data_IF_806679071702
#
_entry.id   IF_806679071702
#
_cell.length_a   1.000
_cell.length_b   1.000
_cell.length_c   1.000
_cell.angle_alpha   90.00
_cell.angle_beta   90.00
_cell.angle_gamma   90.00
#
_symmetry.space_group_name_H-M   'P 1'
#
loop_
_entity.id
_entity.type
_entity.pdbx_description
1 polymer ?
#
# COMPACT_ATOMS: atom_id res chain seq x y z
N UNK A 1 18.91 -6.99 23.80
CA UNK A 1 18.25 -6.24 24.77
C UNK A 1 18.87 -5.00 24.63
N UNK A 2 20.18 -3.94 24.46
CA UNK A 2 20.35 -2.72 23.51
C UNK A 2 19.48 -2.06 22.92
N UNK A 3 19.30 -3.18 21.56
CA UNK A 3 18.08 -2.31 20.65
C UNK A 3 16.63 -2.19 21.15
N UNK A 4 16.42 -3.09 21.61
CA UNK A 4 14.94 -2.75 22.76
C UNK A 4 15.12 -1.47 23.67
N UNK A 5 16.37 -1.04 24.12
CA UNK A 5 16.34 0.25 25.08
C UNK A 5 16.78 1.33 24.36
N UNK A 6 17.23 1.15 23.58
CA UNK A 6 17.27 2.32 22.15
C UNK A 6 15.92 2.73 21.68
N UNK A 7 15.42 1.77 21.48
CA UNK A 7 13.96 1.69 20.50
C UNK A 7 13.13 2.54 21.89
N UNK A 8 13.05 1.99 23.27
CA UNK A 8 12.83 2.72 24.35
C UNK A 8 12.95 3.94 24.38
N UNK A 9 14.20 4.33 24.40
CA UNK A 9 14.40 6.00 24.66
C UNK A 9 13.96 6.62 23.85
N UNK A 10 13.88 6.33 22.58
CA UNK A 10 13.62 7.10 21.47
C UNK A 10 12.02 7.33 21.43
N UNK A 11 11.07 6.26 21.70
CA UNK A 11 9.54 6.23 21.64
C UNK A 11 9.38 7.21 22.63
N UNK A 12 10.24 7.44 23.68
CA UNK A 12 9.77 8.02 25.15
C UNK A 12 9.80 9.83 24.67
N UNK A 13 11.06 10.16 24.16
CA UNK A 13 11.49 11.21 23.64
C UNK A 13 10.23 11.94 22.56
N UNK A 14 9.96 10.82 22.12
CA UNK A 14 8.43 11.26 20.69
C UNK A 14 6.97 11.30 21.76
N UNK A 15 7.30 10.78 23.10
CA UNK A 15 6.05 10.99 23.87
C UNK A 15 5.11 10.00 24.00
N UNK A 16 5.78 8.49 24.13
CA UNK A 16 4.85 7.17 24.27
C UNK A 16 5.29 6.78 25.65
N UNK A 17 4.34 6.36 26.58
CA UNK A 17 4.58 6.09 27.64
C UNK A 17 5.81 4.87 27.99
N UNK A 18 6.50 4.97 28.64
CA UNK A 18 7.99 3.50 29.22
C UNK A 18 7.27 2.07 29.50
N UNK A 19 5.49 2.37 30.10
CA UNK A 19 4.94 1.24 30.14
C UNK A 19 4.39 0.28 28.96
N UNK A 20 4.72 1.33 27.34
CA UNK A 20 4.36 1.33 26.30
C UNK A 20 4.70 -0.52 25.89
N UNK A 21 4.01 -1.45 25.96
CA UNK A 21 4.39 -2.77 25.77
C UNK A 21 4.81 -3.37 24.24
N UNK A 22 5.67 -3.58 23.99
CA UNK A 22 6.58 -4.04 22.91
C UNK A 22 5.33 -5.31 22.37
N UNK A 23 4.68 -4.80 21.57
CA UNK A 23 3.62 -5.99 21.03
C UNK A 23 4.42 -6.72 20.18
N UNK A 24 3.49 -8.53 20.39
CA UNK A 24 4.34 -9.36 19.99
C UNK A 24 4.26 -10.38 18.19
N UNK A 25 3.43 -9.32 17.57
CA UNK A 25 2.54 -9.21 16.54
C UNK A 25 2.72 -8.36 15.66
N UNK A 26 3.13 -6.96 16.10
CA UNK A 26 2.73 -5.75 15.41
C UNK A 26 1.35 -5.32 15.86
N UNK A 27 1.51 -3.72 16.36
CA UNK A 27 1.78 -2.42 16.11
C UNK A 27 2.15 -1.58 16.52
N UNK A 28 2.72 -0.52 16.02
CA UNK A 28 3.66 0.36 15.76
C UNK A 28 4.92 0.31 15.85
N UNK A 29 5.39 -0.15 14.51
CA UNK A 29 6.66 -0.29 14.18
C UNK A 29 6.81 1.17 14.35
N UNK A 30 7.70 1.74 15.45
CA UNK A 30 9.29 2.46 15.20
C UNK A 30 9.83 1.34 14.49
N UNK A 31 9.95 1.26 13.14
CA UNK A 31 10.71 0.62 12.14
C UNK A 31 11.63 -0.82 12.32
N UNK A 32 10.97 -1.96 12.33
CA UNK A 32 11.13 -3.20 12.18
C UNK A 32 11.48 -3.70 10.95
N UNK A 33 12.74 -4.00 10.82
CA UNK A 33 13.22 -4.14 9.18
C UNK A 33 13.67 -5.57 9.08
N UNK A 34 12.85 -6.52 10.11
CA UNK A 34 13.38 -7.76 10.48
C UNK A 34 12.59 -8.73 9.27
N UNK A 35 11.12 -8.19 9.08
CA UNK A 35 10.43 -8.52 8.13
C UNK A 35 9.90 -7.71 7.16
N UNK A 36 9.76 -7.99 5.86
CA UNK A 36 8.78 -7.39 4.61
C UNK A 36 6.97 -7.51 4.98
N UNK A 37 6.51 -6.36 5.81
CA UNK A 37 5.48 -6.23 5.53
C UNK A 37 4.99 -5.68 4.35
N UNK A 38 3.53 -6.01 3.92
CA UNK A 38 3.29 -6.01 2.46
C UNK A 38 1.57 -5.64 2.52
N UNK A 39 1.21 -4.96 1.99
CA UNK A 39 -0.18 -4.62 1.65
C UNK A 39 -1.12 -5.50 1.59
N UNK A 40 -1.95 -6.47 1.81
CA UNK A 40 -2.56 -7.44 1.15
C UNK A 40 -3.93 -6.82 0.28
N UNK A 41 -4.62 -5.98 0.62
CA UNK A 41 -5.10 -4.89 -0.60
C UNK A 41 -4.74 -3.70 -0.90
N UNK A 42 -4.74 -3.19 -2.24
CA UNK A 42 -4.07 -1.84 -2.49
C UNK A 42 -4.96 -1.04 -2.19
N UNK A 43 -6.67 -1.43 -2.03
CA UNK A 43 -7.85 -0.31 -1.82
C UNK A 43 -8.69 -0.41 -1.03
N UNK A 44 -9.39 -0.29 -0.02
CA UNK A 44 -10.87 -0.62 0.73
C UNK A 44 -11.66 0.37 0.35
N UNK A 45 -13.24 -0.12 0.02
CA UNK A 45 -13.91 0.81 0.01
C UNK A 45 -14.54 1.25 1.35
N UNK A 46 -15.27 2.26 2.04
CA UNK A 46 -15.92 2.03 2.49
C UNK A 46 -16.89 2.77 2.12
N UNK A 47 -18.20 2.05 2.82
CA UNK A 47 -19.71 1.80 1.87
C UNK A 47 -20.55 2.55 3.05
N UNK A 48 -20.98 3.48 3.41
CA UNK A 48 -22.42 3.70 4.62
C UNK A 48 -23.40 2.93 3.92
N UNK A 49 -24.23 2.42 4.92
CA UNK A 49 -25.98 1.84 4.59
C UNK A 49 -26.30 2.58 3.46
N UNK A 50 -26.38 1.69 2.66
CA UNK A 50 -27.73 2.25 1.57
C UNK A 50 -28.94 2.77 2.54
N UNK A 51 -29.52 3.53 1.67
CA UNK A 51 -31.04 4.25 2.83
C UNK A 51 -32.14 3.00 2.88
N UNK A 52 -31.57 1.57 3.51
CA UNK A 52 -32.57 0.48 3.79
C UNK A 52 -33.05 0.88 4.78
N UNK A 53 -34.20 0.79 5.62
CA UNK A 53 -34.46 0.69 7.08
C UNK A 53 -33.95 -0.66 7.46
N UNK A 54 -33.15 -1.33 7.43
CA UNK A 54 -32.63 -1.98 8.52
C UNK A 54 -31.32 -1.50 8.80
N UNK A 55 -30.58 -1.35 9.90
CA UNK A 55 -29.31 -1.14 10.45
C UNK A 55 -28.47 -1.68 10.00
N UNK A 56 -27.96 -1.90 8.97
CA UNK A 56 -26.56 -2.31 8.34
C UNK A 56 -25.59 -1.69 9.05
N UNK A 57 -24.66 -0.67 9.98
CA UNK A 57 -24.24 0.03 10.20
C UNK A 57 -23.21 0.26 8.75
N UNK A 58 -21.93 1.20 8.87
CA UNK A 58 -20.55 1.09 7.51
C UNK A 58 -19.99 -0.20 7.31
N UNK A 59 -19.61 -0.14 6.36
CA UNK A 59 -18.95 -1.10 5.88
C UNK A 59 -17.85 -1.41 5.21
N UNK A 60 -16.22 -1.49 5.45
CA UNK A 60 -15.09 -1.86 5.05
C UNK A 60 -15.15 -2.83 3.82
N UNK A 61 -14.99 -2.63 2.53
CA UNK A 61 -15.04 -3.91 1.76
C UNK A 61 -13.69 -4.38 0.92
N UNK A 62 -13.45 -5.10 0.67
CA UNK A 62 -12.29 -5.66 -0.19
C UNK A 62 -12.46 -5.16 -1.57
N UNK A 63 -11.63 -5.31 -2.60
CA UNK A 63 -12.26 -4.72 -4.17
C UNK A 63 -12.77 -6.09 -4.72
N UNK A 64 -12.82 -7.41 -4.02
CA UNK A 64 -13.35 -8.16 -4.86
C UNK A 64 -14.99 -8.26 -4.16
N UNK A 65 -15.01 -7.97 -3.08
CA UNK A 65 -16.75 -7.46 -2.39
C UNK A 65 -17.12 -6.60 -3.23
N UNK A 66 -16.08 -5.29 -3.54
CA UNK A 66 -17.01 -4.27 -4.11
C UNK A 66 -17.10 -4.59 -5.38
N UNK A 67 -16.39 -5.56 -6.08
CA UNK A 67 -16.73 -5.02 -7.20
C UNK A 67 -17.27 -6.73 -8.05
N UNK A 68 -18.05 -7.15 -6.65
CA UNK A 68 -19.13 -8.13 -6.76
C UNK A 68 -20.40 -7.70 -6.76
N UNK A 69 -20.39 -6.21 -6.95
CA UNK A 69 -21.52 -5.26 -7.08
C UNK A 69 -22.90 -5.49 -5.46
N UNK A 70 -23.72 -4.90 -5.77
CA UNK A 70 -24.70 -5.02 -5.12
C UNK A 70 -24.30 -3.61 -3.86
N UNK A 71 -23.37 -2.69 -3.67
CA UNK A 71 -23.19 -1.23 -2.88
C UNK A 71 -23.59 -0.19 -3.41
N UNK A 72 -24.73 -0.20 -2.02
CA UNK A 72 -25.42 1.29 -2.29
C UNK A 72 -24.88 2.04 -1.13
N UNK A 73 -25.37 3.58 -1.01
CA UNK A 73 -25.34 4.64 -0.29
C UNK A 73 -24.13 5.14 -0.36
N UNK A 74 -23.56 6.44 0.57
CA UNK A 74 -22.05 7.02 0.44
C UNK A 74 -20.91 6.04 0.29
N UNK A 75 -19.87 6.56 -0.51
CA UNK A 75 -18.69 5.18 -0.64
C UNK A 75 -17.58 6.15 -0.92
N UNK A 76 -16.38 5.72 -0.40
CA UNK A 76 -15.10 5.97 0.15
C UNK A 76 -14.12 5.53 -0.58
N UNK A 77 -13.14 5.98 -0.96
CA UNK A 77 -11.77 5.19 -1.11
C UNK A 77 -10.92 5.21 -0.39
N UNK A 78 -10.51 4.04 0.46
CA UNK A 78 -9.12 4.23 1.21
C UNK A 78 -7.69 3.78 0.16
N UNK A 79 -6.71 4.49 0.24
CA UNK A 79 -5.79 3.83 -0.77
C UNK A 79 -4.50 4.32 -0.08
N UNK A 80 -3.96 3.20 0.31
CA UNK A 80 -2.33 3.06 0.77
C UNK A 80 -1.80 3.42 -0.02
N UNK A 81 -0.17 4.79 0.40
CA UNK A 81 0.54 4.92 0.10
C UNK A 81 2.07 4.48 0.44
N UNK A 82 3.12 4.54 -0.19
CA UNK A 82 4.15 4.30 -0.11
C UNK A 82 4.51 3.03 0.89
N UNK A 83 5.08 3.39 2.07
CA UNK A 83 5.58 2.14 3.43
C UNK A 83 4.19 1.00 3.83
N UNK A 84 3.13 1.77 3.44
CA UNK A 84 2.18 1.04 3.83
C UNK A 84 1.28 0.73 2.66
N UNK A 85 1.78 0.64 1.63
CA UNK A 85 1.59 -0.38 0.37
C UNK A 85 2.40 -1.43 0.59
N UNK A 86 3.62 -1.04 0.69
CA UNK A 86 5.14 -1.81 0.35
C UNK A 86 6.29 -1.08 0.88
N UNK A 87 6.80 -2.14 1.89
CA UNK A 87 7.82 -1.24 2.64
C UNK A 87 9.29 -1.57 2.04
N UNK A 88 10.02 -0.39 1.88
CA UNK A 88 11.23 -0.59 1.50
C UNK A 88 12.17 -0.96 1.62
N UNK A 89 13.52 -2.06 0.93
CA UNK A 89 14.47 -2.25 1.44
C UNK A 89 15.67 -1.00 0.95
N UNK A 90 15.80 -0.59 2.45
CA UNK A 90 16.16 0.77 2.49
C UNK A 90 17.80 0.57 1.92
N UNK A 91 18.62 -0.62 1.94
CA UNK A 91 19.78 -0.27 0.84
C UNK A 91 19.73 -0.24 -0.42
N UNK A 92 18.67 -0.43 -1.00
CA UNK A 92 18.43 0.27 -2.09
C UNK A 92 18.24 1.43 -2.39
N UNK A 93 18.08 2.39 -1.68
CA UNK A 93 17.26 3.88 -1.30
C UNK A 93 16.16 4.28 -2.39
N UNK A 94 15.27 2.96 -2.31
CA UNK A 94 14.16 3.23 -3.54
C UNK A 94 13.27 3.73 -2.44
N UNK A 95 12.84 3.84 -1.14
CA UNK A 95 11.89 4.00 -0.62
C UNK A 95 10.67 5.09 -0.95
N UNK A 96 11.53 6.38 -0.76
CA UNK A 96 11.20 7.43 -1.18
C UNK A 96 10.73 7.70 -3.03
N UNK A 97 11.32 7.17 -3.85
CA UNK A 97 10.50 7.16 -5.70
C UNK A 97 9.17 5.64 -5.17
N UNK A 98 9.52 4.55 -4.77
CA UNK A 98 8.24 3.87 -4.64
C UNK A 98 7.13 4.54 -3.84
N UNK A 99 7.40 5.69 -2.36
CA UNK A 99 6.07 6.43 -2.26
C UNK A 99 5.86 7.70 -3.36
N UNK A 100 6.59 8.27 -4.16
CA UNK A 100 6.27 9.16 -5.54
C UNK A 100 4.96 8.47 -6.06
N UNK A 101 5.81 7.50 -6.76
CA UNK A 101 4.98 6.65 -8.29
C UNK A 101 3.83 6.31 -7.43
N UNK A 102 3.80 4.84 -5.94
CA UNK A 102 2.61 4.67 -5.43
C UNK A 102 1.51 5.98 -5.34
N UNK A 103 1.79 6.75 -4.77
CA UNK A 103 1.17 8.20 -4.30
C UNK A 103 0.32 9.09 -5.35
N UNK A 104 1.19 8.76 -7.09
CA UNK A 104 1.03 9.44 -7.97
C UNK A 104 0.00 7.93 -8.87
N UNK A 105 0.30 6.78 -8.60
CA UNK A 105 -0.72 6.05 -8.93
C UNK A 105 -2.53 6.29 -8.19
N UNK A 106 -1.88 6.28 -7.31
CA UNK A 106 -3.39 6.25 -6.40
C UNK A 106 -4.55 7.62 -6.27
N UNK A 107 -3.26 8.95 -6.64
CA UNK A 107 -3.84 10.28 -7.31
C UNK A 107 -4.93 10.15 -8.75
N UNK A 108 -4.06 9.18 -9.52
CA UNK A 108 -5.19 8.70 -10.55
C UNK A 108 -6.24 7.84 -10.75
N UNK A 109 -6.18 7.10 -9.61
CA UNK A 109 -7.00 6.28 -9.24
C UNK A 109 -8.40 7.12 -8.73
N UNK A 110 -8.06 7.93 -8.08
CA UNK A 110 -9.04 9.14 -7.40
C UNK A 110 -9.48 9.97 -8.63
N UNK A 111 -9.01 10.13 -9.67
CA UNK A 111 -8.87 11.52 -10.98
C UNK A 111 -10.28 10.07 -11.65
N UNK A 112 -9.94 9.01 -12.18
CA UNK A 112 -11.01 7.99 -12.19
C UNK A 112 -12.09 7.90 -11.95
N UNK A 113 -12.25 7.78 -10.34
CA UNK A 113 -13.54 8.00 -9.54
C UNK A 113 -14.12 9.34 -9.91
N UNK A 114 -13.57 10.71 -10.09
CA UNK A 114 -13.83 11.67 -10.12
C UNK A 114 -14.88 12.06 -11.39
N UNK A 115 -13.71 11.65 -12.65
CA UNK A 115 -13.70 11.95 -14.21
C UNK A 115 -15.08 10.70 -15.07
N UNK A 116 -14.88 9.37 -14.41
CA UNK A 116 -15.74 8.66 -15.34
C UNK A 116 -16.86 9.06 -15.02
N UNK A 117 -17.63 9.64 -16.42
CA UNK A 117 -19.04 9.35 -16.35
C UNK A 117 -20.12 8.69 -16.73
N UNK A 118 -19.44 7.46 -16.93
CA UNK A 118 -20.60 6.21 -17.19
C UNK A 118 -19.92 5.01 -17.03
N UNK A 119 -21.08 4.03 -15.77
CA UNK A 119 -20.81 3.14 -15.43
C UNK A 119 -20.84 3.62 -14.04
N UNK A 120 -19.95 2.94 -12.88
CA UNK A 120 -19.52 3.54 -11.85
C UNK A 120 -18.22 3.74 -11.60
N UNK A 121 -18.04 5.06 -11.09
CA UNK A 121 -16.74 5.84 -11.05
C UNK A 121 -15.93 4.76 -10.65
N UNK A 122 -16.56 4.08 -9.46
CA UNK A 122 -15.27 3.40 -8.62
C UNK A 122 -14.84 1.96 -9.02
N UNK A 123 -15.84 1.25 -9.65
CA UNK A 123 -15.01 0.14 -9.74
C UNK A 123 -13.95 0.63 -11.09
N UNK A 124 -13.90 2.04 -11.79
CA UNK A 124 -12.53 2.21 -12.69
C UNK A 124 -11.37 2.18 -11.74
N UNK A 125 -11.25 2.82 -10.69
CA UNK A 125 -10.49 3.40 -9.73
C UNK A 125 -10.08 2.15 -8.99
N UNK A 126 -11.09 1.47 -8.69
CA UNK A 126 -10.51 0.03 -7.67
C UNK A 126 -9.94 -0.71 -8.80
N UNK A 127 -10.19 -1.12 -9.96
CA UNK A 127 -9.53 -1.56 -10.85
C UNK A 127 -8.23 -1.64 -11.34
N UNK A 128 -8.03 -0.32 -11.65
CA UNK A 128 -6.31 0.97 -11.29
C UNK A 128 -5.65 0.27 -10.22
N UNK A 129 -6.30 1.04 -9.29
CA UNK A 129 -5.04 0.39 -8.18
C UNK A 129 -4.76 -0.92 -7.90
N UNK A 130 -5.39 -2.23 -8.01
CA UNK A 130 -5.62 -3.31 -7.92
C UNK A 130 -4.30 -3.95 -8.96
N UNK A 131 -4.69 -3.14 -10.59
CA UNK A 131 -3.51 -3.78 -11.62
C UNK A 131 -2.00 -3.03 -11.34
N UNK A 132 -1.88 -1.84 -10.70
CA UNK A 132 -0.76 -0.95 -9.98
C UNK A 132 -0.42 -1.37 -9.39
N UNK A 133 -1.02 -2.15 -8.20
CA UNK A 133 -0.47 -2.99 -7.35
C UNK A 133 0.21 -4.37 -7.54
N UNK A 134 -0.61 -5.01 -8.40
CA UNK A 134 -0.32 -6.60 -8.91
C UNK A 134 1.53 -6.03 -9.84
N UNK A 135 1.39 -5.00 -10.34
CA UNK A 135 2.78 -4.94 -11.61
C UNK A 135 4.04 -4.52 -10.35
N UNK A 136 3.39 -3.71 -9.50
CA UNK A 136 4.89 -2.93 -8.22
C UNK A 136 4.86 -4.46 -7.57
N UNK A 137 3.65 -5.22 -7.40
CA UNK A 137 4.35 -6.93 -6.41
C UNK A 137 5.24 -7.80 -7.06
N UNK A 138 4.53 -7.87 -8.71
CA UNK A 138 5.06 -8.87 -9.61
C UNK A 138 6.81 -8.04 -10.34
N UNK A 139 6.86 -6.64 -10.17
CA UNK A 139 8.24 -6.21 -10.19
C UNK A 139 9.37 -6.95 -9.70
N UNK A 140 10.30 -7.71 -10.15
CA UNK A 140 11.28 -7.81 -9.46
C UNK A 140 12.45 -6.78 -9.36
N UNK A 141 12.03 -5.97 -8.48
CA UNK A 141 12.91 -4.94 -7.92
C UNK A 141 14.18 -5.46 -7.53
N UNK A 142 14.73 -5.68 -8.60
CA UNK A 142 15.98 -6.74 -8.57
C UNK A 142 16.54 -7.49 -6.86
N UNK A 143 16.99 -8.62 -6.82
CA UNK A 143 18.21 -9.15 -5.93
C UNK A 143 19.66 -8.65 -6.70
N UNK A 144 19.63 -7.45 -6.42
CA UNK A 144 20.38 -7.24 -6.88
C UNK A 144 21.88 -7.35 -5.92
N UNK A 145 22.78 -8.29 -6.34
CA UNK A 145 23.56 -8.36 -5.26
C UNK A 145 24.29 -7.10 -4.94
N UNK A 146 24.31 -7.40 -3.41
CA UNK A 146 24.66 -5.80 -2.56
C UNK A 146 26.36 -5.56 -2.75
N UNK A 147 26.51 -5.25 -4.26
CA UNK A 147 27.59 -4.39 -4.86
C UNK A 147 27.60 -3.38 -3.86
N UNK A 148 27.98 -2.84 -3.08
CA UNK A 148 28.37 -1.29 -2.71
C UNK A 148 28.18 -0.34 -3.26
N UNK A 149 27.35 0.49 -3.55
CA UNK A 149 26.95 1.63 -4.08
C UNK A 149 28.25 2.40 -4.53
N UNK A 150 29.00 2.33 -5.99
CA UNK A 150 30.27 2.16 -6.24
C UNK A 150 30.78 1.56 -7.24
N UNK A 151 30.37 0.31 -7.92
CA UNK A 151 30.82 -0.26 -8.27
C UNK A 151 30.10 -1.44 -9.52
N UNK A 152 29.52 -0.72 -10.49
CA UNK A 152 29.21 -1.83 -11.76
C UNK A 152 27.38 -1.93 -12.01
N UNK A 153 27.44 -1.34 -12.78
CA UNK A 153 26.12 -1.68 -13.70
C UNK A 153 25.11 -1.88 -13.81
N UNK A 154 24.17 -1.38 -12.58
CA UNK A 154 23.57 -1.94 -11.87
C UNK A 154 21.83 -1.46 -12.72
N UNK A 155 21.99 -2.38 -14.00
CA UNK A 155 20.85 -1.77 -14.67
C UNK A 155 19.25 -2.55 -13.94
N UNK A 156 18.67 -1.67 -13.87
CA UNK A 156 17.11 -2.20 -13.08
C UNK A 156 16.98 -3.18 -14.56
N UNK A 157 16.73 -4.38 -13.87
CA UNK A 157 16.83 -5.62 -15.12
C UNK A 157 15.24 -5.52 -15.17
N UNK A 158 14.84 -4.33 -15.36
CA UNK A 158 13.41 -4.46 -16.87
C UNK A 158 14.05 -4.92 -17.89
N UNK A 159 13.17 -6.82 -17.98
CA UNK A 159 13.22 -6.93 -19.52
C UNK A 159 12.71 -5.98 -20.04
N UNK A 160 13.11 -6.16 -21.41
CA UNK A 160 12.42 -4.92 -22.01
C UNK A 160 10.84 -6.02 -22.74
N UNK A 161 9.53 -5.45 -22.43
CA UNK A 161 8.52 -5.75 -22.50
C UNK A 161 8.10 -6.05 -23.71
N UNK A 162 8.56 -7.63 -24.08
CA UNK A 162 8.51 -8.59 -25.14
C UNK A 162 7.22 -9.48 -24.88
N UNK A 163 6.44 -9.19 -25.94
CA UNK A 163 4.75 -10.02 -25.93
C UNK A 163 4.45 -10.56 -24.29
N UNK A 164 3.35 -9.28 -24.32
CA UNK A 164 2.31 -9.97 -24.08
C UNK A 164 1.19 -9.97 -25.73
N UNK A 165 1.61 -11.33 -25.92
CA UNK A 165 0.72 -11.70 -27.14
C UNK A 165 -0.73 -11.76 -27.58
N UNK A 166 -1.07 -11.12 -28.73
CA UNK A 166 -2.46 -10.97 -28.85
C UNK A 166 -3.45 -12.03 -28.83
#
# INVERSE_FOLDING_TARGET
ERLHQMVRDITQELGLPPTTEFFETNPVQLFDFSRRARCVDPVRVLCSAATSPAPSGPKVLSPAEFLAGGNGGVQALVLPVGDALQEPIWTQGLGINRGFHTAMNQAYACLLARETRTGDPLIAAVRESCAVHEAVWKMKWGEGHSGLAGSGSGYIGLKPFKEWDT
#
